data_IF_048005794566
#
_entry.id   IF_048005794566
#
_cell.length_a   1.000
_cell.length_b   1.000
_cell.length_c   1.000
_cell.angle_alpha   90.00
_cell.angle_beta   90.00
_cell.angle_gamma   90.00
#
_symmetry.space_group_name_H-M   'P 1'
#
loop_
_entity.id
_entity.type
_entity.pdbx_description
1 polymer ?
#
# COMPACT_ATOMS: atom_id res chain seq x y z
N UNK A 1 33.04 13.03 -15.49
CA UNK A 1 32.21 14.10 -13.90
C UNK A 1 30.79 14.37 -14.74
N UNK A 2 30.44 14.21 -15.69
CA UNK A 2 29.19 14.41 -16.70
C UNK A 2 27.51 14.26 -16.68
N UNK A 3 27.97 13.11 -15.87
CA UNK A 3 26.42 12.32 -15.96
C UNK A 3 25.33 12.75 -14.52
N UNK A 4 25.88 13.59 -12.93
CA UNK A 4 25.13 13.41 -12.14
C UNK A 4 24.16 14.42 -12.37
N UNK A 5 24.02 15.46 -13.06
CA UNK A 5 23.05 16.52 -13.38
C UNK A 5 22.02 16.07 -14.09
N UNK A 6 22.12 15.22 -15.28
CA UNK A 6 21.09 14.60 -16.33
C UNK A 6 20.79 13.49 -15.46
N UNK A 7 20.94 12.72 -14.39
CA UNK A 7 20.03 11.83 -13.50
C UNK A 7 19.24 12.43 -12.37
N UNK A 8 19.70 13.60 -11.96
CA UNK A 8 18.99 14.50 -11.13
C UNK A 8 17.65 15.23 -12.00
N UNK A 9 18.15 15.63 -13.45
CA UNK A 9 17.05 16.23 -14.37
C UNK A 9 15.89 15.08 -14.32
N UNK A 10 16.48 14.14 -14.69
CA UNK A 10 15.41 12.42 -15.48
C UNK A 10 14.68 12.33 -13.93
N UNK A 11 15.28 12.49 -13.03
CA UNK A 11 14.30 11.96 -11.89
C UNK A 11 13.67 12.86 -11.18
N UNK A 12 13.43 14.32 -11.87
CA UNK A 12 12.68 15.40 -11.39
C UNK A 12 11.80 15.11 -12.38
N UNK A 13 11.89 14.79 -13.47
CA UNK A 13 11.17 14.84 -14.71
C UNK A 13 9.90 13.82 -14.34
N UNK A 14 10.79 12.53 -14.02
CA UNK A 14 10.14 11.11 -13.80
C UNK A 14 8.95 11.84 -12.55
N UNK A 15 9.56 12.33 -11.60
CA UNK A 15 9.07 12.32 -10.32
C UNK A 15 7.81 13.68 -9.89
N UNK A 16 7.51 13.94 -11.09
CA UNK A 16 6.27 15.13 -11.53
C UNK A 16 5.24 14.37 -11.88
N UNK A 17 4.99 13.26 -12.88
CA UNK A 17 3.84 12.57 -12.72
C UNK A 17 3.49 11.49 -11.32
N UNK A 18 4.14 11.63 -10.96
CA UNK A 18 3.89 10.32 -9.32
C UNK A 18 3.03 11.55 -8.62
N UNK A 19 3.62 12.84 -8.11
CA UNK A 19 3.31 13.53 -7.78
C UNK A 19 1.73 14.10 -8.11
N UNK A 20 1.64 14.06 -9.16
CA UNK A 20 0.34 14.71 -9.81
C UNK A 20 -1.07 13.76 -9.56
N UNK A 21 -0.05 11.85 -9.67
CA UNK A 21 -1.25 11.14 -9.35
C UNK A 21 -1.77 10.93 -7.80
N UNK A 22 -0.48 11.24 -7.05
CA UNK A 22 -0.73 11.15 -5.49
C UNK A 22 -1.24 12.72 -5.00
N UNK A 23 -1.43 13.74 -5.19
CA UNK A 23 -1.98 14.30 -5.12
C UNK A 23 -3.46 14.13 -5.61
N UNK A 24 -3.52 13.58 -6.97
CA UNK A 24 -5.25 13.40 -7.40
C UNK A 24 -5.84 12.33 -6.49
N UNK A 25 -4.93 11.40 -6.24
CA UNK A 25 -5.60 10.51 -5.31
C UNK A 25 -5.52 11.23 -3.90
N UNK A 26 -4.97 12.12 -3.31
CA UNK A 26 -5.07 12.49 -1.73
C UNK A 26 -6.37 14.07 -1.63
N UNK A 27 -6.31 14.39 -2.67
CA UNK A 27 -7.34 15.69 -3.16
C UNK A 27 -8.72 15.42 -2.96
N UNK A 28 -9.03 13.71 -3.55
CA UNK A 28 -10.17 13.46 -3.61
C UNK A 28 -10.71 14.29 -4.98
N UNK A 29 -11.87 13.13 -5.49
CA UNK A 29 -12.41 13.92 -6.77
C UNK A 29 -13.92 14.21 -6.38
N UNK A 30 -14.04 14.80 -4.77
CA UNK A 30 -14.83 15.28 -4.18
C UNK A 30 -15.20 16.87 -5.13
N UNK A 31 -14.59 17.75 -5.51
CA UNK A 31 -13.91 18.96 -5.95
C UNK A 31 -14.30 19.31 -7.68
N UNK A 32 -14.11 17.74 -8.24
CA UNK A 32 -14.22 18.31 -10.02
C UNK A 32 -16.06 18.25 -10.21
N UNK A 33 -15.75 19.44 -11.08
CA UNK A 33 -17.84 19.70 -11.95
C UNK A 33 -17.98 18.06 -12.27
N UNK A 34 -19.27 17.27 -12.13
CA UNK A 34 -19.78 15.98 -12.46
C UNK A 34 -19.68 15.76 -13.69
N UNK A 35 -19.33 16.82 -14.95
CA UNK A 35 -19.23 16.69 -16.60
C UNK A 35 -17.74 16.63 -16.67
N UNK A 36 -16.94 16.63 -16.01
CA UNK A 36 -14.88 16.38 -16.12
C UNK A 36 -15.33 15.11 -16.29
N UNK A 37 -16.09 13.97 -14.97
CA UNK A 37 -15.49 12.50 -14.57
C UNK A 37 -15.83 11.78 -15.73
N UNK A 38 -16.47 11.53 -16.57
CA UNK A 38 -17.22 10.64 -17.46
C UNK A 38 -16.18 10.53 -18.83
N UNK A 39 -15.53 11.71 -18.86
CA UNK A 39 -14.16 11.64 -19.72
C UNK A 39 -13.05 11.02 -19.59
N UNK A 40 -12.91 11.47 -18.09
CA UNK A 40 -11.35 11.30 -17.33
C UNK A 40 -10.80 9.98 -16.64
N UNK A 41 -11.65 9.01 -17.31
CA UNK A 41 -10.78 7.62 -16.38
C UNK A 41 -9.43 7.11 -17.39
N UNK A 42 -9.56 7.69 -18.73
CA UNK A 42 -8.96 7.50 -19.91
C UNK A 42 -7.54 8.48 -19.52
N UNK A 43 -7.54 9.25 -18.83
CA UNK A 43 -6.58 10.53 -18.21
C UNK A 43 -6.15 9.54 -16.90
N UNK A 44 -7.15 9.08 -15.92
CA UNK A 44 -6.36 8.49 -14.87
C UNK A 44 -5.54 7.13 -15.27
N UNK A 45 -6.17 6.25 -16.19
CA UNK A 45 -5.23 5.57 -16.53
C UNK A 45 -3.92 5.39 -17.04
N UNK A 46 -3.58 6.76 -18.02
CA UNK A 46 -2.60 7.02 -18.53
C UNK A 46 -1.57 7.83 -17.41
N UNK A 47 -1.75 8.30 -16.72
CA UNK A 47 -0.93 8.99 -15.56
C UNK A 47 -0.97 7.88 -14.35
N UNK A 48 -1.87 6.90 -14.66
CA UNK A 48 -1.50 5.96 -13.31
C UNK A 48 -0.25 4.71 -14.48
N UNK A 49 -0.64 4.43 -15.76
CA UNK A 49 0.31 4.10 -16.28
C UNK A 49 1.75 4.72 -16.43
N UNK A 50 1.79 5.82 -17.00
CA UNK A 50 2.92 6.99 -16.70
C UNK A 50 3.84 6.87 -15.64
N UNK A 51 2.88 6.67 -13.92
CA UNK A 51 3.45 7.16 -13.16
C UNK A 51 4.19 5.74 -12.55
N UNK A 52 3.64 4.62 -13.08
CA UNK A 52 4.49 3.36 -13.19
C UNK A 52 5.69 3.05 -13.44
N UNK A 53 5.47 3.43 -15.03
CA UNK A 53 6.73 3.29 -15.69
C UNK A 53 8.02 4.60 -15.77
N UNK A 54 7.13 5.85 -14.94
CA UNK A 54 8.06 6.68 -14.27
C UNK A 54 9.07 5.94 -13.21
N UNK A 55 8.24 5.72 -12.29
CA UNK A 55 8.40 4.96 -11.19
C UNK A 55 10.21 3.74 -11.23
N UNK A 56 9.51 2.95 -12.20
CA UNK A 56 10.52 1.70 -12.92
C UNK A 56 11.50 2.33 -13.11
N UNK A 57 11.85 3.63 -14.26
CA UNK A 57 12.72 4.07 -14.26
C UNK A 57 13.82 4.73 -13.11
N UNK A 58 13.13 5.51 -12.18
CA UNK A 58 13.50 5.80 -11.26
C UNK A 58 14.35 4.73 -10.28
N UNK A 59 13.90 3.65 -10.19
CA UNK A 59 14.06 2.41 -9.53
C UNK A 59 15.70 2.29 -10.65
N UNK A 60 15.60 1.82 -11.52
CA UNK A 60 16.84 1.88 -12.23
C UNK A 60 17.60 2.77 -12.25
N UNK A 61 17.56 4.03 -12.27
CA UNK A 61 18.44 5.42 -12.19
C UNK A 61 19.05 5.39 -10.65
N UNK A 62 18.43 4.63 -9.65
CA UNK A 62 19.06 4.66 -8.30
C UNK A 62 20.61 4.04 -8.07
N UNK A 63 21.31 4.21 -7.43
CA UNK A 63 22.60 4.08 -7.09
C UNK A 63 21.89 2.21 -6.31
N UNK A 64 23.21 1.68 -6.51
CA UNK A 64 22.87 -0.07 -5.96
C UNK A 64 22.82 -0.13 -4.38
N UNK A 65 23.01 0.81 -3.38
CA UNK A 65 22.96 1.05 -2.13
C UNK A 65 21.53 1.11 -1.77
N UNK A 66 20.75 2.33 -2.65
CA UNK A 66 19.57 2.56 -2.37
C UNK A 66 18.72 1.64 -2.92
N UNK A 67 18.79 1.27 -4.23
CA UNK A 67 17.89 -0.08 -4.30
C UNK A 67 17.92 -1.38 -3.22
N UNK A 68 19.07 -1.62 -2.52
CA UNK A 68 19.20 -2.90 -1.68
C UNK A 68 18.46 -1.87 -0.25
N UNK A 69 18.17 -0.74 -0.34
CA UNK A 69 17.47 -0.52 1.26
C UNK A 69 16.04 -0.15 0.26
N UNK A 70 15.81 0.27 -0.75
CA UNK A 70 14.46 0.47 -1.60
C UNK A 70 13.39 -0.08 -0.81
N UNK A 71 13.25 -1.49 -0.60
CA UNK A 71 12.14 -3.08 -0.59
C UNK A 71 11.51 -2.62 1.01
N UNK A 72 13.15 -2.60 1.67
CA UNK A 72 12.81 -2.50 3.05
C UNK A 72 12.15 -1.11 3.23
N UNK A 73 12.00 -0.16 2.82
CA UNK A 73 11.77 0.93 3.32
C UNK A 73 10.11 1.51 2.44
N UNK A 74 9.90 0.76 1.79
CA UNK A 74 8.63 0.71 1.02
C UNK A 74 7.87 -0.24 1.97
N UNK A 75 8.12 -1.34 2.30
CA UNK A 75 6.90 -2.64 2.99
C UNK A 75 7.24 -1.61 4.09
N UNK A 76 7.96 -0.86 4.63
CA UNK A 76 7.50 -0.05 6.00
C UNK A 76 6.61 0.97 5.93
N UNK A 77 7.09 1.51 4.86
CA UNK A 77 5.69 2.60 4.83
C UNK A 77 4.40 1.91 4.47
N UNK A 78 4.13 1.08 3.84
CA UNK A 78 3.00 0.34 3.62
C UNK A 78 2.23 -0.32 4.75
N UNK A 79 3.07 -0.80 5.49
CA UNK A 79 3.04 -0.86 7.08
C UNK A 79 2.62 -0.06 7.78
N UNK A 80 2.77 1.03 8.04
CA UNK A 80 2.30 2.14 8.38
C UNK A 80 1.08 3.13 8.48
N UNK A 81 1.08 2.46 6.79
CA UNK A 81 -0.35 3.66 6.30
C UNK A 81 -1.20 2.28 6.62
N UNK A 82 -0.79 0.63 6.69
CA UNK A 82 -1.67 -0.69 7.23
C UNK A 82 -2.33 -0.03 9.09
N UNK A 83 -1.24 0.71 9.43
CA UNK A 83 -1.42 0.28 11.16
C UNK A 83 -2.80 1.85 11.09
N UNK A 84 -3.06 3.07 10.18
CA UNK A 84 -3.73 3.82 10.00
C UNK A 84 -4.76 3.27 9.86
N UNK A 85 -5.12 2.83 8.44
CA UNK A 85 -6.25 2.11 7.75
C UNK A 85 -6.74 1.35 9.08
N UNK A 86 -6.07 0.19 9.79
CA UNK A 86 -6.72 -0.45 10.81
C UNK A 86 -7.44 -0.23 11.70
N UNK A 87 -6.65 1.08 12.18
CA UNK A 87 -6.98 1.71 13.30
C UNK A 87 -8.51 2.79 12.64
N UNK A 88 -8.28 2.71 12.15
CA UNK A 88 -9.37 3.81 11.24
C UNK A 88 -10.57 3.23 11.13
N UNK A 89 -10.46 1.85 10.61
CA UNK A 89 -11.78 0.93 10.31
C UNK A 89 -12.13 0.37 11.66
N UNK A 90 -11.12 -0.08 12.97
CA UNK A 90 -11.22 -0.60 13.77
C UNK A 90 -12.46 0.47 14.37
N UNK A 91 -11.85 2.35 15.01
CA UNK A 91 -13.22 3.20 15.19
C UNK A 91 -14.28 3.39 13.93
N UNK A 92 -14.67 2.97 13.27
CA UNK A 92 -15.55 2.73 12.09
C UNK A 92 -16.38 1.55 12.80
N UNK A 93 -16.21 0.74 13.48
CA UNK A 93 -16.38 -0.71 13.31
C UNK A 93 -17.74 -0.61 15.15
N UNK A 94 -16.55 0.04 15.71
CA UNK A 94 -16.92 0.45 16.82
C UNK A 94 -17.92 1.96 17.08
N UNK A 95 -18.34 2.51 16.14
CA UNK A 95 -18.81 3.86 15.83
C UNK A 95 -18.16 5.15 16.78
N UNK A 96 -16.71 4.98 16.77
CA UNK A 96 -16.23 6.39 17.32
C UNK A 96 -15.77 7.34 16.04
N UNK A 97 -16.51 6.71 14.68
CA UNK A 97 -15.84 7.65 13.40
C UNK A 97 -16.97 7.29 12.72
N UNK A 98 -17.33 8.15 11.76
CA UNK A 98 -19.08 7.91 10.88
C UNK A 98 -17.81 7.31 9.34
N UNK A 99 -18.84 6.38 8.89
CA UNK A 99 -18.00 5.46 7.69
C UNK A 99 -18.60 7.04 6.24
N UNK A 100 -17.12 6.36 5.38
CA UNK A 100 -17.37 7.40 3.92
C UNK A 100 -18.75 7.12 3.54
N UNK A 101 -19.46 5.85 3.44
CA UNK A 101 -20.80 5.65 2.77
C UNK A 101 -22.36 5.18 3.69
N UNK A 102 -22.97 5.51 3.05
CA UNK A 102 -24.10 5.85 3.68
C UNK A 102 -24.61 4.35 4.05
N UNK A 103 -24.38 3.47 3.38
CA UNK A 103 -24.96 1.93 3.35
C UNK A 103 -23.69 0.82 3.92
N UNK A 104 -22.66 1.48 4.08
CA UNK A 104 -21.36 0.26 4.82
C UNK A 104 -20.83 1.06 6.05
N UNK A 105 -20.50 0.45 7.22
CA UNK A 105 -20.48 0.77 8.42
C UNK A 105 -18.69 1.00 8.26
N UNK A 106 -17.67 0.17 7.65
CA UNK A 106 -16.67 0.23 7.35
C UNK A 106 -16.00 0.75 6.17
N UNK A 107 -15.36 1.27 5.84
CA UNK A 107 -14.83 1.88 4.54
C UNK A 107 -13.46 2.34 4.73
N UNK A 108 -12.50 2.76 5.85
CA UNK A 108 -11.85 3.23 6.30
C UNK A 108 -11.41 4.62 5.71
N UNK A 109 -10.43 4.94 5.05
CA UNK A 109 -10.28 6.55 4.38
C UNK A 109 -10.87 5.91 3.34
N UNK A 110 -11.23 5.22 2.59
CA UNK A 110 -12.01 4.54 1.17
C UNK A 110 -13.05 4.97 0.87
N UNK A 111 -14.21 5.39 -0.08
CA UNK A 111 -15.25 5.33 -0.04
C UNK A 111 -16.31 3.78 -0.04
N UNK A 112 -15.43 2.92 -0.18
CA UNK A 112 -16.29 1.39 -0.30
C UNK A 112 -15.37 0.04 0.23
N UNK A 113 -15.99 -0.81 1.03
CA UNK A 113 -15.31 -1.58 1.73
C UNK A 113 -14.64 -2.77 0.63
N UNK A 114 -15.10 -2.82 -0.54
CA UNK A 114 -13.99 -3.58 -1.48
C UNK A 114 -12.46 -3.28 -1.45
N UNK A 115 -12.28 -2.05 -2.16
CA UNK A 115 -11.14 -1.39 -1.89
C UNK A 115 -10.68 -1.58 -0.58
N UNK A 116 -10.95 -0.80 0.56
CA UNK A 116 -10.96 -1.44 1.76
C UNK A 116 -9.87 -2.70 2.10
N UNK A 117 -10.80 -3.65 1.96
CA UNK A 117 -10.55 -4.67 1.98
C UNK A 117 -9.40 -5.24 1.47
N UNK A 118 -9.31 -4.99 -0.05
CA UNK A 118 -8.33 -4.78 -0.53
C UNK A 118 -6.79 -4.64 -0.65
N UNK A 119 -7.02 -3.48 -0.16
CA UNK A 119 -5.66 -2.99 0.68
C UNK A 119 -5.36 -3.49 1.61
N UNK A 120 -5.95 -3.47 2.65
CA UNK A 120 -5.39 -4.77 3.78
C UNK A 120 -4.87 -5.87 3.56
N UNK A 121 -5.50 -6.60 2.86
CA UNK A 121 -5.16 -7.90 2.10
C UNK A 121 -4.11 -8.04 1.26
N UNK A 122 -3.89 -6.97 0.93
CA UNK A 122 -1.97 -6.73 0.32
C UNK A 122 -0.70 -6.41 1.53
N UNK A 123 -1.47 -5.69 2.28
CA UNK A 123 -0.23 -5.04 3.62
C UNK A 123 0.01 -6.67 4.38
N UNK A 124 -1.22 -7.33 4.39
CA UNK A 124 -1.33 -8.53 5.40
C UNK A 124 0.06 -9.02 5.07
N UNK A 125 0.36 -9.78 3.78
CA UNK A 125 1.67 -11.00 3.49
C UNK A 125 2.62 -9.74 3.74
N UNK A 126 2.77 -8.44 3.22
CA UNK A 126 4.14 -7.67 3.40
C UNK A 126 4.35 -7.93 5.09
N UNK A 127 3.55 -7.69 6.24
CA UNK A 127 3.38 -7.70 7.37
C UNK A 127 3.95 -8.89 7.62
N UNK A 128 3.75 -10.27 7.29
CA UNK A 128 3.93 -11.19 7.33
C UNK A 128 5.08 -11.82 6.74
N UNK A 129 5.81 -11.10 5.68
CA UNK A 129 7.23 -11.47 5.62
C UNK A 129 8.10 -10.38 6.42
N UNK A 130 7.78 -9.79 6.68
CA UNK A 130 8.92 -8.62 7.78
C UNK A 130 8.85 -9.26 9.27
N UNK A 131 7.48 -10.17 9.36
CA UNK A 131 7.58 -10.77 11.04
C UNK A 131 8.41 -12.31 10.86
N UNK A 132 8.57 -13.07 9.85
CA UNK A 132 8.96 -14.28 9.54
C UNK A 132 10.73 -13.79 9.17
N UNK A 133 11.02 -12.77 8.61
CA UNK A 133 12.31 -12.30 8.20
C UNK A 133 12.93 -12.00 9.83
N UNK A 134 12.42 -11.96 11.47
CA UNK A 134 12.90 -11.37 12.08
C UNK A 134 12.92 -12.29 13.06
N UNK A 135 12.07 -13.55 12.94
CA UNK A 135 11.84 -14.19 14.07
C UNK A 135 12.99 -15.21 14.54
N UNK A 136 13.81 -15.77 13.74
CA UNK A 136 15.33 -16.11 13.73
C UNK A 136 16.08 -15.56 14.90
N UNK A 137 15.99 -14.45 14.62
CA UNK A 137 16.94 -13.41 15.38
C UNK A 137 16.66 -12.64 16.69
N UNK A 138 16.90 -11.53 17.41
CA UNK A 138 17.00 -11.31 18.09
C UNK A 138 15.73 -10.30 18.11
N UNK A 139 14.24 -10.54 18.84
CA UNK A 139 13.44 -9.87 18.61
C UNK A 139 13.21 -8.25 18.93
N UNK A 140 12.98 -7.35 17.96
CA UNK A 140 13.94 -6.37 17.67
C UNK A 140 12.12 -5.57 17.65
N UNK A 141 12.10 -4.08 18.19
CA UNK A 141 10.65 -3.42 17.77
C UNK A 141 9.83 -4.13 16.74
N UNK A 142 10.58 -3.56 15.40
CA UNK A 142 9.89 -3.89 14.13
C UNK A 142 9.57 -5.45 13.74
N UNK A 143 10.14 -6.34 15.01
CA UNK A 143 9.24 -7.28 14.81
C UNK A 143 7.51 -7.60 15.36
N UNK A 144 7.48 -7.13 16.51
CA UNK A 144 6.27 -6.64 17.48
C UNK A 144 5.29 -5.93 16.34
N UNK A 145 5.54 -4.68 16.02
CA UNK A 145 5.15 -3.96 15.23
C UNK A 145 4.59 -4.62 13.95
N UNK A 146 5.39 -5.64 13.26
CA UNK A 146 4.61 -6.23 11.70
C UNK A 146 3.94 -7.08 12.49
N UNK A 147 4.06 -7.68 13.77
CA UNK A 147 2.84 -8.76 14.40
C UNK A 147 1.89 -7.85 14.92
N UNK A 148 2.18 -6.64 15.37
CA UNK A 148 0.33 -6.38 15.92
C UNK A 148 -0.03 -5.39 14.77
N UNK A 149 0.46 -4.96 13.67
CA UNK A 149 -0.35 -4.86 12.60
C UNK A 149 -1.25 -6.41 11.94
N UNK A 150 -0.49 -6.55 11.56
CA UNK A 150 -0.57 -8.70 11.06
C UNK A 150 -2.01 -8.47 12.24
N UNK A 151 -2.00 -8.89 13.50
CA UNK A 151 -3.00 -9.01 14.12
C UNK A 151 -4.59 -8.12 14.32
N UNK A 152 -3.91 -6.23 13.84
CA UNK A 152 -4.91 -5.40 13.66
C UNK A 152 -6.13 -5.78 12.07
N UNK A 153 -5.16 -6.32 11.27
CA UNK A 153 -5.80 -6.52 10.13
C UNK A 153 -6.37 -7.33 10.28
N UNK A 154 -6.65 -8.43 10.54
CA UNK A 154 -6.99 -9.48 11.15
C UNK A 154 -8.51 -9.59 11.47
N UNK A 155 -8.81 -8.63 13.51
CA UNK A 155 -9.35 -8.13 13.52
C UNK A 155 -10.50 -7.40 12.69
N UNK A 156 -10.19 -6.88 11.83
CA UNK A 156 -11.03 -5.86 10.95
C UNK A 156 -11.22 -6.41 9.40
N UNK A 157 -10.20 -7.12 9.19
CA UNK A 157 -10.87 -7.76 7.68
C UNK A 157 -12.14 -8.59 7.85
N UNK A 158 -12.67 -9.09 8.64
CA UNK A 158 -13.99 -10.32 8.55
C UNK A 158 -14.84 -8.88 8.16
N UNK A 159 -14.72 -8.04 8.95
CA UNK A 159 -15.87 -6.62 9.11
C UNK A 159 -16.14 -5.82 7.88
N UNK A 160 -15.07 -6.25 6.67
CA UNK A 160 -14.96 -5.54 5.50
C UNK A 160 -15.51 -6.37 4.64
N UNK A 161 -16.04 -7.26 5.17
CA UNK A 161 -17.31 -9.11 3.95
C UNK A 161 -16.97 -9.00 2.71
N UNK A 162 -15.17 -8.98 2.53
CA UNK A 162 -14.94 -8.96 0.92
C UNK A 162 -14.21 -10.48 0.85
N UNK A 163 -15.22 -11.11 0.51
CA UNK A 163 -14.18 -12.72 0.16
C UNK A 163 -12.95 -12.64 -0.84
N UNK A 164 -13.69 -12.06 -1.54
CA UNK A 164 -11.85 -12.21 -2.60
C UNK A 164 -10.75 -11.42 -1.43
N UNK A 165 -10.80 -10.50 -0.91
CA UNK A 165 -9.59 -9.88 -0.19
C UNK A 165 -9.27 -11.11 1.02
N UNK A 166 -10.18 -11.99 1.41
CA UNK A 166 -9.64 -12.98 2.08
C UNK A 166 -9.07 -14.50 1.46
N UNK A 167 -9.39 -15.00 0.42
CA UNK A 167 -8.44 -15.63 -0.58
C UNK A 167 -6.89 -15.24 -1.17
N UNK A 168 -7.12 -13.64 -1.47
CA UNK A 168 -6.06 -12.96 -2.00
C UNK A 168 -5.25 -12.65 -0.59
N UNK A 169 -5.53 -12.33 0.55
CA UNK A 169 -4.71 -12.88 1.67
C UNK A 169 -3.98 -13.85 2.22
N UNK A 170 -4.73 -15.06 2.22
CA UNK A 170 -4.55 -16.38 2.37
C UNK A 170 -3.49 -17.36 0.96
N UNK A 171 -3.52 -17.03 -0.06
CA UNK A 171 -2.72 -17.29 -1.17
C UNK A 171 -1.86 -16.59 -1.03
N UNK A 172 -1.73 -14.97 -0.80
CA UNK A 172 -0.19 -14.22 -0.62
C UNK A 172 0.28 -15.40 0.07
N UNK A 173 -0.02 -14.92 1.73
CA UNK A 173 0.50 -15.72 2.71
C UNK A 173 1.10 -17.46 2.74
N UNK A 174 0.58 -17.86 2.12
CA UNK A 174 1.22 -19.26 1.79
C UNK A 174 2.03 -19.11 0.65
N UNK A 175 2.05 -18.32 -0.13
CA UNK A 175 3.46 -17.94 -1.09
C UNK A 175 4.49 -17.43 -0.58
N UNK A 176 3.94 -16.62 0.82
CA UNK A 176 5.02 -15.73 1.07
C UNK A 176 6.07 -17.06 2.45
N UNK A 177 4.94 -17.97 2.89
CA UNK A 177 5.56 -19.02 3.56
C UNK A 177 6.51 -20.46 2.68
N UNK A 178 5.66 -20.06 1.74
CA UNK A 178 6.53 -21.37 0.82
C UNK A 178 8.16 -20.64 0.46
N UNK A 179 8.06 -19.48 0.27
CA UNK A 179 9.32 -18.78 -0.30
C UNK A 179 10.44 -18.88 0.89
N UNK A 180 9.92 -18.33 2.35
CA UNK A 180 10.90 -18.35 3.01
C UNK A 180 11.09 -19.51 3.72
N UNK A 181 10.14 -20.82 3.62
CA UNK A 181 11.00 -22.11 4.25
C UNK A 181 11.89 -22.45 3.11
N UNK A 182 11.52 -22.62 2.26
CA UNK A 182 12.35 -22.71 0.44
C UNK A 182 13.91 -22.23 0.39
N UNK A 183 14.01 -21.07 1.27
CA UNK A 183 15.36 -19.99 1.09
C UNK A 183 16.34 -20.90 2.59
N UNK A 184 15.33 -21.82 3.28
CA UNK A 184 16.34 -21.84 4.59
C UNK A 184 16.78 -23.29 4.60
N UNK A 185 16.49 -24.00 3.27
CA UNK A 185 17.09 -25.50 2.77
C UNK A 185 17.89 -25.11 1.79
#
# INVERSE_FOLDING_TARGET
MGNKWLKYGIALVAGIPVALCLSMVCCGTSSLPADILEDDWRWMYACGIFSLAAFTLLIFLFPARIKECLPAVVSWVFILYGVVEAVWGIRQVYGFTYSNHSLYALTGSFYNPGPYSGYLAMIFPICLYEWLKRKEGKKTIPYYVALAVMLLILCVLPAGMSRSAWIAAAVSSIYVCGMHYKMEI
#
